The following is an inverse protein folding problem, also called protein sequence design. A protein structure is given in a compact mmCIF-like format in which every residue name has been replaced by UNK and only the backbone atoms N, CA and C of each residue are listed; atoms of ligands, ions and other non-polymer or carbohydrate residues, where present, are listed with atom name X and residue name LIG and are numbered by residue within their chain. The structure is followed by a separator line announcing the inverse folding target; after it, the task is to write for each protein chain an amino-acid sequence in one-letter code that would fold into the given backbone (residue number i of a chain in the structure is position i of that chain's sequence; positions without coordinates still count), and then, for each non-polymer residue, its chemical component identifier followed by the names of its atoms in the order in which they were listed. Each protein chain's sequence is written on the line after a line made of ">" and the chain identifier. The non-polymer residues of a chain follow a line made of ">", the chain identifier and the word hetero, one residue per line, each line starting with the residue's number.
data_IF_278461991451
#
_entry.id   IF_278461991451
#
_cell.length_a   1.000
_cell.length_b   1.000
_cell.length_c   1.000
_cell.angle_alpha   90.00
_cell.angle_beta   90.00
_cell.angle_gamma   90.00
#
_symmetry.space_group_name_H-M   'P 1'
#
loop_
_entity.id
_entity.type
_entity.pdbx_description
1 polymer ?
#
# COMPACT_ATOMS: atom_id res chain seq x y z
N UNK A 1 -48.73 -0.65 0.61
CA UNK A 1 -48.68 -0.18 -0.54
C UNK A 1 -46.97 0.75 -0.21
N UNK A 2 -45.83 -0.07 -0.99
CA UNK A 2 -44.58 0.00 -0.93
C UNK A 2 -44.59 1.05 -2.37
N UNK A 3 -43.87 1.91 -2.51
CA UNK A 3 -43.40 2.55 -3.64
C UNK A 3 -42.01 2.30 -4.05
N UNK A 4 -41.39 1.41 -4.95
CA UNK A 4 -40.26 1.57 -5.73
C UNK A 4 -40.11 2.59 -6.39
N UNK A 5 -38.71 3.34 -5.91
CA UNK A 5 -38.01 4.77 -6.49
C UNK A 5 -36.76 3.65 -7.67
N UNK A 6 -37.08 3.82 -8.54
CA UNK A 6 -35.80 3.85 -9.56
C UNK A 6 -35.05 4.81 -9.59
N UNK A 7 -33.83 4.25 -9.57
CA UNK A 7 -33.13 5.48 -9.72
C UNK A 7 -32.06 4.87 -11.06
N UNK A 8 -32.35 5.66 -12.08
CA UNK A 8 -31.21 5.22 -13.31
C UNK A 8 -30.13 6.01 -13.29
N UNK A 9 -29.26 4.76 -12.94
CA UNK A 9 -27.73 5.81 -13.53
C UNK A 9 -27.33 5.90 -14.77
N UNK A 10 -27.16 6.78 -15.71
CA UNK A 10 -26.67 7.47 -17.13
C UNK A 10 -24.92 7.25 -17.29
N UNK A 11 -24.45 6.45 -17.50
CA UNK A 11 -22.94 6.60 -17.94
C UNK A 11 -22.58 6.67 -19.43
N UNK A 12 -22.01 8.02 -19.22
CA UNK A 12 -21.61 8.77 -20.54
C UNK A 12 -20.13 8.33 -20.79
N UNK A 13 -20.38 7.39 -22.11
CA UNK A 13 -18.78 7.18 -22.22
C UNK A 13 -18.68 8.16 -23.70
N UNK A 14 -17.22 8.64 -23.46
CA UNK A 14 -16.86 10.17 -23.90
C UNK A 14 -15.58 9.36 -24.62
N UNK A 15 -15.08 9.10 -25.66
CA UNK A 15 -14.16 8.57 -26.60
C UNK A 15 -13.03 9.81 -26.90
N UNK A 16 -12.37 9.51 -26.67
CA UNK A 16 -11.15 10.80 -27.58
C UNK A 16 -10.02 9.79 -28.18
N UNK A 17 -9.93 9.09 -29.75
CA UNK A 17 -8.90 8.73 -30.39
C UNK A 17 -7.93 9.93 -30.52
N UNK A 18 -7.15 9.12 -31.59
CA UNK A 18 -5.90 10.02 -32.04
C UNK A 18 -4.79 10.25 -31.27
N UNK A 19 -3.77 10.03 -31.90
CA UNK A 19 -3.26 9.46 -33.56
C UNK A 19 -2.12 8.93 -33.88
N UNK A 20 -1.25 8.14 -34.71
CA UNK A 20 -0.37 7.95 -34.72
C UNK A 20 0.44 9.11 -35.64
N UNK A 21 1.29 9.44 -35.58
CA UNK A 21 2.71 10.06 -36.58
C UNK A 21 4.12 9.02 -36.15
N UNK A 22 4.27 8.14 -37.38
CA UNK A 22 5.67 8.03 -37.56
C UNK A 22 5.89 9.05 -38.26
N UNK A 23 7.61 9.66 -37.91
CA UNK A 23 8.55 10.03 -39.30
C UNK A 23 10.01 10.16 -39.06
N UNK A 24 11.01 9.09 -39.73
CA UNK A 24 12.10 9.15 -39.49
C UNK A 24 12.80 10.46 -39.78
N UNK A 25 13.93 10.67 -39.61
CA UNK A 25 15.12 11.07 -40.00
C UNK A 25 16.42 11.14 -39.79
N UNK A 26 17.46 10.47 -40.30
CA UNK A 26 18.66 10.02 -39.69
C UNK A 26 19.39 11.47 -40.62
N UNK A 27 20.45 12.18 -39.23
CA UNK A 27 21.78 13.14 -40.14
C UNK A 27 22.86 12.82 -38.94
N UNK A 28 23.90 12.29 -39.95
CA UNK A 28 25.26 12.94 -38.62
C UNK A 28 25.89 13.90 -39.06
N UNK A 29 26.61 14.27 -37.94
CA UNK A 29 27.26 15.30 -38.15
C UNK A 29 28.44 16.13 -36.85
N UNK A 30 29.36 15.22 -36.68
CA UNK A 30 30.18 15.65 -35.97
C UNK A 30 30.88 17.17 -34.96
N UNK A 31 31.46 17.20 -34.65
CA UNK A 31 32.02 18.87 -33.44
C UNK A 31 32.15 17.93 -32.42
N UNK A 32 34.20 18.46 -32.07
CA UNK A 32 34.99 18.26 -31.24
C UNK A 32 34.57 19.51 -30.20
N UNK A 33 34.95 18.53 -28.80
CA UNK A 33 35.63 19.51 -27.96
C UNK A 33 34.64 20.52 -26.81
N UNK A 34 34.90 20.18 -25.40
CA UNK A 34 35.68 20.67 -24.58
C UNK A 34 36.12 19.81 -23.23
N UNK A 35 37.01 20.01 -22.56
CA UNK A 35 37.28 19.91 -21.55
C UNK A 35 36.75 20.44 -20.22
N UNK A 36 35.96 19.75 -19.42
CA UNK A 36 36.08 20.48 -17.82
C UNK A 36 35.02 19.65 -16.94
N UNK A 37 35.75 19.19 -16.06
CA UNK A 37 35.75 18.84 -14.95
C UNK A 37 35.03 17.84 -14.16
N UNK A 38 35.29 16.77 -14.28
CA UNK A 38 34.97 15.28 -13.47
C UNK A 38 34.30 15.61 -12.06
N UNK A 39 33.28 16.10 -12.15
CA UNK A 39 32.98 16.10 -10.89
C UNK A 39 31.59 14.78 -10.57
N UNK A 40 32.73 13.73 -10.56
CA UNK A 40 32.28 12.62 -10.15
C UNK A 40 32.20 12.50 -8.20
N UNK A 41 30.81 13.01 -8.58
CA UNK A 41 30.18 13.22 -6.82
C UNK A 41 29.52 11.50 -7.27
N UNK A 42 29.75 10.30 -6.04
CA UNK A 42 28.93 9.49 -6.60
C UNK A 42 27.67 9.51 -5.93
N UNK A 43 26.50 9.88 -6.70
CA UNK A 43 25.17 10.13 -6.98
C UNK A 43 24.87 9.04 -5.93
N UNK A 44 24.60 9.08 -4.56
CA UNK A 44 24.10 7.80 -3.24
C UNK A 44 22.82 7.76 -4.38
N UNK A 45 22.55 6.22 -5.05
CA UNK A 45 21.04 6.22 -5.19
C UNK A 45 20.79 6.55 -4.23
N UNK A 46 19.35 7.31 -3.92
CA UNK A 46 18.49 7.34 -3.40
C UNK A 46 17.40 6.45 -3.17
N UNK A 47 17.67 5.75 -2.01
CA UNK A 47 16.95 4.33 -1.72
C UNK A 47 15.51 4.68 -2.00
N UNK A 48 15.23 4.09 -3.25
CA UNK A 48 13.63 4.63 -3.26
C UNK A 48 13.10 3.42 -2.36
N UNK A 49 12.62 4.36 -1.18
CA UNK A 49 11.45 3.72 -0.56
C UNK A 49 10.28 3.24 -1.43
N UNK A 50 9.87 2.36 -0.58
CA UNK A 50 8.75 1.50 -1.12
C UNK A 50 7.34 2.42 -0.19
N UNK A 51 7.39 3.37 0.10
CA UNK A 51 6.56 3.81 0.86
C UNK A 51 5.72 5.37 -0.15
N UNK A 52 4.68 5.15 0.57
CA UNK A 52 3.65 6.26 -0.52
C UNK A 52 3.29 7.39 0.42
N UNK A 53 2.99 8.34 -0.06
CA UNK A 53 2.38 9.15 0.70
C UNK A 53 0.98 9.79 0.91
N UNK A 54 -0.04 9.79 0.97
CA UNK A 54 -1.41 10.93 1.23
C UNK A 54 -1.79 11.55 2.21
N UNK A 55 -2.65 12.77 1.72
CA UNK A 55 -3.14 13.13 2.67
C UNK A 55 -4.98 13.50 2.25
N UNK A 56 -5.69 13.40 3.22
CA UNK A 56 -7.54 13.36 2.58
C UNK A 56 -7.92 14.44 4.10
N UNK A 57 -8.87 15.51 3.12
CA UNK A 57 -9.56 16.39 3.98
C UNK A 57 -10.84 15.88 4.03
N UNK A 58 -11.96 16.06 4.41
CA UNK A 58 -13.36 16.17 4.67
C UNK A 58 -13.95 17.26 4.94
N UNK A 59 -15.33 17.91 4.35
CA UNK A 59 -16.10 19.02 5.02
C UNK A 59 -16.78 18.92 6.44
N UNK A 60 -15.91 17.52 6.98
CA UNK A 60 -16.59 17.80 8.64
C UNK A 60 -15.03 18.10 9.47
N UNK A 61 -13.98 18.33 9.65
CA UNK A 61 -12.93 18.75 9.25
C UNK A 61 -11.98 17.56 10.02
N UNK A 62 -12.35 16.43 9.38
CA UNK A 62 -11.38 15.29 9.45
C UNK A 62 -10.09 15.49 8.87
N UNK A 63 -9.06 15.59 8.97
CA UNK A 63 -7.72 15.07 8.49
C UNK A 63 -6.97 13.95 8.58
N UNK A 64 -6.99 13.02 7.55
CA UNK A 64 -6.34 11.83 7.65
C UNK A 64 -4.70 11.83 6.58
N UNK A 65 -3.89 11.14 7.47
CA UNK A 65 -2.46 10.87 6.10
C UNK A 65 -1.84 9.56 6.58
N UNK A 66 -1.66 8.73 4.82
CA UNK A 66 -1.81 7.85 4.79
C UNK A 66 -0.19 7.56 4.19
N UNK A 67 0.30 6.58 4.60
CA UNK A 67 1.22 5.96 4.15
C UNK A 67 1.27 4.44 3.94
N UNK A 68 1.35 4.01 2.52
CA UNK A 68 1.23 2.96 2.10
C UNK A 68 2.63 2.16 1.54
N UNK A 69 2.84 0.88 1.99
CA UNK A 69 3.98 0.34 1.42
C UNK A 69 3.27 -1.08 0.93
N UNK A 70 3.67 -1.58 0.06
CA UNK A 70 3.40 -2.76 -1.17
C UNK A 70 4.44 -3.76 -0.77
N UNK A 71 4.04 -5.18 -0.65
CA UNK A 71 4.60 -6.52 -0.49
C UNK A 71 5.88 -6.40 -1.76
N UNK A 72 7.09 -6.60 -1.50
CA UNK A 72 7.99 -7.09 -2.64
C UNK A 72 7.52 -8.08 -3.57
N UNK A 73 7.06 -9.57 -3.36
CA UNK A 73 6.27 -10.61 -3.36
C UNK A 73 4.89 -10.42 -4.19
N UNK A 74 4.46 -11.50 -4.45
CA UNK A 74 2.90 -11.29 -5.13
C UNK A 74 2.37 -12.83 -5.29
N UNK A 75 1.41 -13.21 -4.95
CA UNK A 75 0.55 -14.33 -5.34
C UNK A 75 -0.17 -14.68 -6.25
N UNK A 76 -0.93 -15.88 -7.08
CA UNK A 76 -1.59 -15.57 -7.97
C UNK A 76 -3.54 -16.38 -6.65
N UNK A 77 -4.38 -16.41 -7.55
CA UNK A 77 -5.78 -16.14 -6.55
C UNK A 77 -5.92 -17.78 -6.70
N UNK A 78 -6.27 -18.52 -5.50
CA UNK A 78 -6.36 -19.25 -6.01
C UNK A 78 -7.47 -20.06 -6.41
N UNK A 79 -8.58 -19.04 -6.61
CA UNK A 79 -9.75 -19.51 -7.45
C UNK A 79 -9.88 -18.91 -8.88
N UNK A 80 -9.08 -17.78 -9.57
CA UNK A 80 -8.58 -17.41 -10.70
C UNK A 80 -6.99 -17.12 -10.95
N UNK A 81 -6.88 -18.35 -11.41
CA UNK A 81 -5.23 -18.50 -11.28
C UNK A 81 -4.37 -17.59 -12.26
N UNK A 82 -5.01 -17.07 -13.03
CA UNK A 82 -4.65 -15.62 -13.90
C UNK A 82 -4.47 -14.42 -12.98
N UNK A 83 -4.78 -14.09 -11.92
CA UNK A 83 -5.60 -12.68 -11.30
C UNK A 83 -3.82 -12.88 -9.95
N UNK A 84 -2.95 -11.97 -10.00
CA UNK A 84 -1.99 -11.55 -9.34
C UNK A 84 -2.58 -10.40 -8.11
N UNK A 85 -2.38 -11.26 -6.63
CA UNK A 85 -2.21 -10.25 -5.79
C UNK A 85 -1.26 -9.63 -5.38
N UNK A 86 -0.87 -8.34 -5.06
CA UNK A 86 -0.05 -8.19 -4.85
C UNK A 86 -0.61 -7.07 -2.47
N UNK A 87 -0.04 -7.72 -1.95
CA UNK A 87 -0.39 -7.41 -0.48
C UNK A 87 0.38 -6.01 -0.47
N UNK A 88 -0.45 -5.31 0.45
CA UNK A 88 -0.04 -3.77 0.75
C UNK A 88 -0.08 -3.22 2.47
N UNK A 89 0.44 -2.56 2.98
CA UNK A 89 0.12 -2.13 4.42
C UNK A 89 -0.33 -0.87 4.48
N UNK A 90 -1.44 0.05 4.44
CA UNK A 90 -1.92 0.94 4.99
C UNK A 90 -1.59 1.38 6.41
N UNK A 91 -1.00 2.48 6.43
CA UNK A 91 -0.75 3.52 8.00
C UNK A 91 -1.44 4.03 7.84
N UNK A 92 -2.39 4.64 8.77
CA UNK A 92 -3.17 5.75 8.68
C UNK A 92 -3.11 6.34 9.74
N UNK A 93 -3.03 8.04 9.68
CA UNK A 93 -3.57 8.78 10.99
C UNK A 93 -4.39 9.84 10.72
N UNK A 94 -5.39 9.65 11.55
CA UNK A 94 -6.35 10.46 11.43
C UNK A 94 -6.51 11.79 12.84
N UNK A 95 -7.06 12.65 12.15
CA UNK A 95 -7.15 13.57 13.08
C UNK A 95 -8.70 14.24 13.19
N UNK A 96 -9.52 14.07 14.72
CA UNK A 96 -11.23 14.59 14.43
C UNK A 96 -10.99 16.27 14.57
N UNK A 97 -12.47 16.64 14.37
CA UNK A 97 -12.31 17.47 14.53
C UNK A 97 -12.30 18.69 16.04
N UNK A 98 -12.08 17.83 16.90
CA UNK A 98 -12.48 17.92 18.37
C UNK A 98 -10.23 17.94 18.47
N UNK A 99 -9.76 17.78 17.51
CA UNK A 99 -8.43 17.68 17.45
C UNK A 99 -7.87 16.39 17.87
N UNK A 100 -8.57 15.13 18.17
CA UNK A 100 -7.98 13.70 18.99
C UNK A 100 -7.47 13.12 17.75
N UNK A 101 -5.92 12.77 17.71
CA UNK A 101 -5.67 11.94 16.89
C UNK A 101 -5.60 10.18 17.00
N UNK A 102 -5.86 9.76 15.94
CA UNK A 102 -5.89 8.01 16.26
C UNK A 102 -5.02 7.44 15.04
N UNK A 103 -4.88 6.70 15.71
CA UNK A 103 -3.73 5.87 13.86
C UNK A 103 -4.19 4.90 14.11
N UNK A 104 -4.15 3.99 12.47
CA UNK A 104 -4.52 2.80 12.61
C UNK A 104 -3.67 1.70 11.32
N UNK A 105 -3.67 0.65 11.71
CA UNK A 105 -3.10 -0.12 10.53
C UNK A 105 -3.76 -1.08 10.09
N UNK A 106 -3.93 -1.17 8.57
CA UNK A 106 -5.06 -2.07 7.59
C UNK A 106 -3.59 -2.73 6.47
N UNK A 107 -4.27 -4.01 6.98
CA UNK A 107 -3.56 -4.99 6.01
C UNK A 107 -4.53 -5.33 4.32
N UNK A 108 -4.10 -5.32 3.30
CA UNK A 108 -5.00 -5.36 2.20
C UNK A 108 -4.56 -6.86 1.38
N UNK A 109 -5.08 -6.90 0.93
CA UNK A 109 -4.68 -8.64 0.46
C UNK A 109 -5.33 -8.79 -0.90
N UNK A 110 -6.75 -8.23 -0.88
CA UNK A 110 -7.46 -8.36 -2.30
C UNK A 110 -7.75 -9.78 -2.61
N UNK A 111 -7.83 -10.84 -1.25
CA UNK A 111 -8.29 -12.46 -1.70
C UNK A 111 -8.70 -12.73 -0.39
N UNK A 112 -9.57 -14.08 -0.66
CA UNK A 112 -10.63 -14.71 0.45
C UNK A 112 -9.59 -14.67 1.87
N UNK A 113 -9.63 -14.24 2.99
CA UNK A 113 -9.30 -14.54 4.40
C UNK A 113 -9.33 -15.69 4.79
N UNK A 114 -9.01 -16.44 5.47
CA UNK A 114 -9.21 -17.71 6.49
C UNK A 114 -9.07 -16.86 7.71
N UNK A 115 -9.91 -15.67 8.13
CA UNK A 115 -10.06 -15.00 8.91
C UNK A 115 -11.10 -14.49 9.56
N UNK A 116 -12.28 -15.50 9.91
CA UNK A 116 -13.35 -15.02 10.48
C UNK A 116 -14.16 -15.53 11.66
N UNK A 117 -14.49 -15.06 12.69
CA UNK A 117 -14.28 -13.57 13.28
C UNK A 117 -12.95 -13.23 12.86
N UNK A 118 -12.31 -13.91 14.03
CA UNK A 118 -10.60 -13.56 14.02
C UNK A 118 -9.62 -14.45 13.50
N UNK A 119 -8.54 -13.71 12.80
CA UNK A 119 -7.20 -15.37 13.13
C UNK A 119 -6.15 -14.38 13.89
N UNK A 120 -5.24 -15.94 14.32
CA UNK A 120 -3.34 -15.21 14.70
C UNK A 120 -2.68 -15.11 13.16
N UNK A 121 -2.22 -13.85 13.42
CA UNK A 121 -1.30 -13.57 12.02
C UNK A 121 0.29 -14.10 12.12
N UNK A 122 0.53 -14.29 12.04
CA UNK A 122 2.36 -14.80 12.06
C UNK A 122 2.67 -13.23 11.38
N UNK A 123 3.75 -12.62 12.04
CA UNK A 123 4.69 -11.81 11.68
C UNK A 123 6.07 -11.67 12.21
N UNK A 124 6.95 -11.14 11.36
CA UNK A 124 8.36 -11.37 11.39
C UNK A 124 8.81 -9.80 11.68
N UNK A 125 9.02 -9.09 12.33
CA UNK A 125 10.17 -7.66 12.43
C UNK A 125 11.78 -7.67 12.58
N UNK A 126 12.24 -7.68 11.49
CA UNK A 126 14.08 -7.77 11.63
C UNK A 126 14.41 -9.33 12.08
N UNK A 127 13.65 -10.31 11.98
CA UNK A 127 13.73 -11.27 11.87
C UNK A 127 13.21 -12.01 13.62
N UNK A 128 12.53 -10.92 14.13
CA UNK A 128 11.96 -11.08 15.70
C UNK A 128 10.55 -11.92 15.00
N UNK A 129 9.92 -12.86 15.41
CA UNK A 129 9.05 -13.21 15.16
C UNK A 129 7.74 -13.62 16.39
N UNK A 130 6.53 -12.63 16.23
CA UNK A 130 5.51 -12.88 17.26
C UNK A 130 3.89 -12.99 16.49
N UNK A 131 3.28 -13.09 17.11
CA UNK A 131 1.53 -13.35 16.49
C UNK A 131 0.62 -12.52 17.01
N UNK A 132 -0.23 -12.05 16.47
CA UNK A 132 -1.02 -11.02 16.72
C UNK A 132 -2.32 -11.77 16.22
N UNK A 133 -3.41 -10.96 16.78
CA UNK A 133 -4.55 -11.27 16.63
C UNK A 133 -4.99 -10.23 16.20
N UNK A 134 -5.58 -10.90 14.84
CA UNK A 134 -6.10 -9.86 13.47
C UNK A 134 -7.86 -9.90 13.15
N UNK A 135 -8.53 -8.89 12.97
CA UNK A 135 -9.84 -9.53 12.61
C UNK A 135 -10.33 -9.35 11.32
N UNK A 136 -11.11 -10.13 10.07
CA UNK A 136 -11.63 -9.70 8.80
C UNK A 136 -12.38 -8.74 9.10
N UNK A 137 -12.02 -7.44 8.43
CA UNK A 137 -12.99 -6.06 8.73
C UNK A 137 -13.87 -6.02 7.15
N UNK A 138 -13.80 -6.26 6.01
CA UNK A 138 -14.03 -6.65 4.69
C UNK A 138 -13.80 -7.91 4.05
N UNK A 139 -14.02 -8.01 2.97
CA UNK A 139 -13.24 -9.26 2.04
C UNK A 139 -11.95 -8.79 1.83
N UNK A 140 -10.87 -9.72 2.16
CA UNK A 140 -9.56 -9.29 2.01
C UNK A 140 -9.07 -8.39 2.65
N UNK A 141 -9.50 -8.28 3.57
CA UNK A 141 -8.68 -6.46 4.57
C UNK A 141 -9.11 -6.99 5.79
N UNK A 142 -7.71 -7.04 6.91
CA UNK A 142 -7.43 -7.67 7.31
C UNK A 142 -6.91 -6.21 9.01
N UNK A 143 -7.41 -6.07 9.90
CA UNK A 143 -7.21 -5.11 11.09
C UNK A 143 -6.77 -5.72 12.11
N UNK A 144 -6.37 -4.77 13.37
CA UNK A 144 -6.35 -5.68 14.75
C UNK A 144 -7.25 -5.72 15.20
N UNK A 145 -7.09 -6.78 16.03
CA UNK A 145 -8.96 -6.73 17.12
C UNK A 145 -9.08 -5.71 18.03
N UNK A 146 -7.85 -5.24 18.51
CA UNK A 146 -8.39 -3.88 19.25
C UNK A 146 -6.90 -2.93 19.12
N UNK A 147 -7.14 -1.88 20.41
CA UNK A 147 -6.29 -0.27 20.09
C UNK A 147 -4.94 -1.13 20.62
N UNK A 148 -4.44 -1.60 21.34
CA UNK A 148 -3.58 -2.05 21.90
C UNK A 148 -2.33 -2.85 20.80
N UNK A 149 -3.10 -4.32 20.20
CA UNK A 149 -2.21 -4.40 19.09
C UNK A 149 -2.18 -3.51 17.93
N UNK A 150 -3.33 -2.73 17.77
CA UNK A 150 -3.08 -1.51 16.63
C UNK A 150 -1.48 -0.82 17.06
N UNK A 151 -1.42 -0.37 18.27
CA UNK A 151 -0.61 0.19 18.73
C UNK A 151 0.71 -0.52 18.17
N UNK A 152 0.98 -1.32 18.91
CA UNK A 152 1.86 -2.17 18.74
C UNK A 152 2.54 -2.45 17.47
N UNK A 153 1.56 -2.71 16.56
CA UNK A 153 2.39 -3.01 15.03
C UNK A 153 2.29 -1.89 14.27
N UNK A 154 1.52 -0.66 14.55
CA UNK A 154 1.46 0.72 14.07
C UNK A 154 3.40 0.94 14.39
N UNK A 155 3.77 1.12 15.57
CA UNK A 155 5.32 1.84 15.85
C UNK A 155 6.06 0.11 15.36
N UNK A 156 6.08 -1.09 15.27
CA UNK A 156 6.42 -2.10 14.48
C UNK A 156 7.00 -1.76 13.22
N UNK A 157 5.74 -1.41 12.30
CA UNK A 157 6.29 -1.16 10.77
C UNK A 157 6.87 0.13 10.28
N UNK A 158 6.72 1.39 11.76
CA UNK A 158 7.46 2.25 11.64
C UNK A 158 8.79 2.20 11.83
N UNK A 159 8.68 1.28 12.69
CA UNK A 159 10.98 1.57 12.78
C UNK A 159 11.60 0.34 12.97
N UNK A 160 10.88 -0.69 12.10
CA UNK A 160 11.55 -2.07 11.61
C UNK A 160 12.32 -1.72 9.81
N UNK A 161 13.24 -2.77 9.84
CA UNK A 161 13.27 -2.07 8.32
C UNK A 161 12.62 -3.11 7.25
N UNK A 162 12.42 -4.43 8.17
CA UNK A 162 11.70 -5.19 7.17
C UNK A 162 10.97 -6.01 8.05
N UNK A 163 9.42 -6.50 7.16
CA UNK A 163 8.18 -7.24 7.64
C UNK A 163 7.92 -7.99 6.95
N UNK A 164 7.70 -9.29 7.54
CA UNK A 164 6.82 -10.63 6.87
C UNK A 164 5.66 -10.77 7.60
N UNK A 165 4.54 -10.86 6.98
CA UNK A 165 3.70 -11.21 7.48
C UNK A 165 3.11 -12.28 6.41
N UNK A 166 2.82 -13.13 7.34
CA UNK A 166 1.77 -14.97 7.07
C UNK A 166 0.56 -14.43 7.11
N UNK A 167 -0.21 -14.58 5.79
CA UNK A 167 -1.23 -14.40 5.25
C UNK A 167 -2.20 -15.78 5.09
N UNK A 168 -3.07 -15.79 6.36
CA UNK A 168 -3.95 -16.92 5.99
C UNK A 168 -4.89 -16.87 4.18
N UNK A 169 -4.42 -16.91 3.57
CA UNK A 169 -5.76 -16.62 1.86
C UNK A 169 -6.08 -18.55 1.67
N UNK A 170 -7.51 -18.31 1.64
CA UNK A 170 -8.13 -19.75 1.40
C UNK A 170 -7.91 -19.77 -0.01
N UNK A 171 -7.77 -21.25 0.18
CA UNK A 171 -7.26 -22.23 -0.84
C UNK A 171 -5.45 -22.28 -1.00
N UNK A 172 -4.93 -22.02 -0.36
CA UNK A 172 -3.39 -22.05 -0.29
C UNK A 172 -3.15 -23.26 1.15
N UNK A 173 -2.18 -23.87 0.80
CA UNK A 173 -1.79 -25.27 1.69
C UNK A 173 -0.95 -24.68 2.70
N UNK A 174 -0.71 -23.41 2.73
CA UNK A 174 0.13 -23.05 3.93
C UNK A 174 -0.15 -21.61 3.07
N UNK A 175 0.16 -20.81 4.62
CA UNK A 175 -0.03 -18.86 4.60
C UNK A 175 0.91 -18.39 3.68
N UNK A 176 0.61 -17.52 3.22
CA UNK A 176 1.42 -16.63 2.11
C UNK A 176 1.88 -15.64 3.08
N UNK A 177 3.58 -15.61 2.87
CA UNK A 177 4.33 -14.95 3.67
C UNK A 177 4.61 -13.47 2.43
N UNK A 178 3.62 -12.60 3.10
CA UNK A 178 3.86 -11.20 2.13
C UNK A 178 5.40 -10.23 2.58
N UNK A 179 6.16 -9.90 1.84
CA UNK A 179 7.16 -9.50 2.32
C UNK A 179 7.57 -8.12 2.18
N UNK A 180 7.98 -7.39 2.59
CA UNK A 180 8.06 -5.78 3.14
C UNK A 180 9.27 -5.44 3.40
N UNK A 181 9.72 -4.13 2.63
CA UNK A 181 10.76 -3.51 2.88
C UNK A 181 10.12 -2.56 3.64
N UNK A 182 10.53 -1.94 4.63
CA UNK A 182 9.86 -0.83 5.64
C UNK A 182 11.04 0.04 5.94
N UNK A 183 11.97 0.04 5.10
CA UNK A 183 13.17 1.56 5.09
C UNK A 183 12.53 2.80 4.35
N UNK A 184 13.15 3.66 4.89
CA UNK A 184 12.60 5.30 4.64
C UNK A 184 11.23 5.64 4.79
N UNK A 185 10.32 5.01 5.71
CA UNK A 185 9.08 5.42 6.31
C UNK A 185 9.81 7.13 7.09
N UNK A 186 8.89 7.79 6.35
CA UNK A 186 9.17 9.17 6.87
C UNK A 186 8.38 9.49 7.82
N UNK A 187 8.38 10.19 9.35
CA UNK A 187 7.59 10.55 10.00
C UNK A 187 6.89 11.76 10.00
N UNK A 188 8.01 12.66 8.95
CA UNK A 188 7.52 14.15 9.13
C UNK A 188 6.49 14.37 8.17
N UNK A 189 6.11 13.40 7.29
CA UNK A 189 5.24 13.59 6.00
C UNK A 189 3.66 12.47 7.00
N UNK A 190 3.86 12.18 8.44
CA UNK A 190 2.81 11.40 8.81
C UNK A 190 2.08 12.43 10.07
N UNK A 191 2.73 13.77 9.90
CA UNK A 191 2.62 14.77 11.29
C UNK A 191 1.61 15.54 10.78
N UNK A 192 0.56 16.19 12.12
CA UNK A 192 -0.40 17.01 11.76
C UNK A 192 -0.06 18.69 12.10
#
# INVERSE_FOLDING_TARGET
>A
MKKLLAVGLAVALSGCGGGFDDMDAARPGGGIGNTGSDNNQPSNPEEKTQWQYSSTSNSGGIFSLRANNYALNFFYDPQFSNVKHKPWIELEKRKSSSGAVTSTVVIFVNSNLSCTPSCKVGMTFDGNRATYEMRNSIDGVIVPINEFTESQLFNKFTTSNRAIVSLPIIGLSQPFDANFDLRGYDINKMRF
#
